data_IF_244171575204
#
_entry.id   IF_244171575204
#
_cell.length_a   1.000
_cell.length_b   1.000
_cell.length_c   1.000
_cell.angle_alpha   90.00
_cell.angle_beta   90.00
_cell.angle_gamma   90.00
#
_symmetry.space_group_name_H-M   'P 1'
#
loop_
_entity.id
_entity.type
_entity.pdbx_description
1 polymer ?
#
# COMPACT_ATOMS: atom_id res chain seq x y z
N UNK A 1 16.23 -0.66 4.48
CA UNK A 1 16.02 -1.29 3.34
C UNK A 1 16.57 -2.93 3.49
N UNK A 2 16.35 -3.86 2.32
CA UNK A 2 16.82 -5.45 2.76
C UNK A 2 15.53 -6.45 3.25
N UNK A 3 15.00 -6.97 3.54
CA UNK A 3 14.93 -8.51 2.40
C UNK A 3 12.57 -7.81 1.53
N UNK A 4 13.07 -8.29 0.29
CA UNK A 4 11.87 -8.49 -0.49
C UNK A 4 10.90 -10.08 -0.51
N UNK A 5 9.83 -10.25 0.09
CA UNK A 5 8.91 -11.35 0.06
C UNK A 5 7.66 -11.30 -0.45
N UNK A 6 8.22 -10.66 -1.98
CA UNK A 6 7.52 -10.16 -3.44
C UNK A 6 6.17 -10.37 -2.78
N UNK A 7 5.61 -8.65 -2.56
CA UNK A 7 4.74 -8.08 -3.23
C UNK A 7 4.77 -6.32 -2.80
N UNK A 8 5.72 -5.47 -2.32
CA UNK A 8 6.05 -4.32 -2.42
C UNK A 8 7.59 -4.01 -1.85
N UNK A 9 8.22 -2.62 -2.36
CA UNK A 9 9.24 -2.51 -2.19
C UNK A 9 9.02 -1.94 -0.34
N UNK A 10 8.47 -1.87 0.14
CA UNK A 10 8.70 -1.21 2.08
C UNK A 10 9.25 -2.27 2.57
N UNK A 11 9.30 -1.77 3.73
CA UNK A 11 9.61 -2.46 4.93
C UNK A 11 8.59 -2.75 5.74
N UNK A 12 8.41 -4.15 6.54
CA UNK A 12 7.63 -4.57 6.87
C UNK A 12 7.45 -4.45 8.52
N UNK A 13 8.81 -4.90 8.98
CA UNK A 13 8.93 -4.19 10.58
C UNK A 13 8.98 -3.04 10.83
N UNK A 14 8.71 -2.88 11.96
CA UNK A 14 8.55 -1.27 12.78
C UNK A 14 10.17 -0.94 13.34
N UNK A 15 10.69 0.14 12.78
CA UNK A 15 11.69 0.43 12.66
C UNK A 15 12.19 2.07 13.59
N UNK A 16 10.90 2.73 13.47
CA UNK A 16 10.91 4.30 14.32
C UNK A 16 10.59 4.61 15.48
N UNK A 17 10.54 5.28 16.04
CA UNK A 17 10.01 5.93 17.19
C UNK A 17 8.57 5.39 17.25
N UNK A 18 7.97 5.86 16.10
CA UNK A 18 6.39 5.73 15.56
C UNK A 18 6.22 5.08 14.04
N UNK A 19 5.74 4.32 13.92
CA UNK A 19 5.35 3.53 12.98
C UNK A 19 4.26 3.19 12.65
N UNK A 20 4.06 3.69 11.06
CA UNK A 20 2.55 3.66 10.92
C UNK A 20 1.97 3.23 9.39
N UNK A 21 1.38 2.54 9.53
CA UNK A 21 0.62 1.47 8.57
C UNK A 21 -0.60 1.59 7.75
N UNK A 22 -0.89 2.71 7.50
CA UNK A 22 -1.66 3.37 6.18
C UNK A 22 -2.46 2.34 5.49
N UNK A 23 -3.58 1.72 5.45
CA UNK A 23 -4.59 0.63 4.65
C UNK A 23 -3.77 -0.15 5.02
N UNK A 24 -3.36 -1.11 6.01
CA UNK A 24 -2.62 -2.06 6.70
C UNK A 24 -1.53 -1.83 5.97
N UNK A 25 -0.74 -1.24 5.49
CA UNK A 25 0.65 -1.20 4.87
C UNK A 25 1.20 -2.14 3.87
N UNK A 26 0.21 -2.49 2.92
CA UNK A 26 0.66 -3.46 1.79
C UNK A 26 0.04 -3.24 0.96
N UNK A 27 -1.08 -2.30 0.54
CA UNK A 27 -1.97 -2.35 -0.77
C UNK A 27 -2.55 -1.11 -0.43
N UNK A 28 -2.16 -0.06 -1.77
CA UNK A 28 -2.47 1.52 -1.58
C UNK A 28 -3.88 1.36 -1.89
N UNK A 29 -5.08 2.56 -1.75
CA UNK A 29 -6.19 2.34 -2.36
C UNK A 29 -5.84 3.25 -3.78
N UNK A 30 -6.18 3.58 -5.11
CA UNK A 30 -5.97 4.21 -6.13
C UNK A 30 -4.25 2.91 -6.76
N UNK A 31 -3.50 2.45 -6.24
CA UNK A 31 -2.71 1.52 -6.83
C UNK A 31 -3.02 -0.02 -7.00
N UNK A 32 -4.59 0.06 -7.06
CA UNK A 32 -5.61 -1.29 -7.67
C UNK A 32 -5.51 -0.89 -9.20
N UNK A 33 -4.78 -1.62 -9.93
CA UNK A 33 -4.67 -1.15 -11.35
C UNK A 33 -6.20 -2.24 -11.33
N UNK A 34 -7.11 -1.39 -12.02
CA UNK A 34 -7.97 -1.33 -12.51
C UNK A 34 -7.66 -2.45 -13.98
N UNK A 35 -8.37 -3.50 -13.50
CA UNK A 35 -7.94 -5.04 -14.71
C UNK A 35 -6.29 -5.11 -15.01
N UNK A 36 -6.19 -6.06 -14.97
CA UNK A 36 -4.49 -6.13 -15.36
C UNK A 36 -4.50 -6.31 -17.09
N UNK A 37 -6.21 -6.18 -17.56
CA UNK A 37 -6.19 -6.22 -19.00
C UNK A 37 -6.06 -4.50 -19.79
N UNK A 38 -5.80 -3.28 -18.80
CA UNK A 38 -5.67 -1.97 -19.66
C UNK A 38 -4.20 -2.40 -19.18
N UNK A 39 -3.78 -2.72 -18.80
CA UNK A 39 -2.20 -2.24 -18.59
C UNK A 39 -1.62 -3.34 -19.74
N UNK A 40 -1.80 -4.59 -19.94
CA UNK A 40 -1.18 -5.26 -20.85
C UNK A 40 -1.76 -5.27 -22.33
N UNK A 41 -2.59 -4.39 -22.56
CA UNK A 41 -3.47 -4.20 -23.87
C UNK A 41 -2.54 -2.78 -24.69
N UNK A 42 -2.06 -1.91 -24.09
CA UNK A 42 -0.65 -0.96 -24.28
C UNK A 42 -0.01 -1.59 -24.49
N UNK A 43 0.79 -2.72 -24.38
CA UNK A 43 1.71 -3.27 -24.52
C UNK A 43 2.25 -4.55 -25.52
N UNK A 44 0.97 -4.95 -26.25
CA UNK A 44 0.64 -5.88 -26.95
C UNK A 44 0.91 -5.17 -28.32
N UNK A 45 1.04 -5.66 -29.79
CA UNK A 45 0.66 -5.14 -31.33
C UNK A 45 -0.86 -6.09 -31.47
N UNK A 46 -1.98 -5.05 -31.61
CA UNK A 46 -3.07 -5.50 -32.07
C UNK A 46 -3.59 -6.81 -32.92
N UNK A 47 -2.38 -7.84 -33.62
CA UNK A 47 -2.70 -8.82 -34.27
C UNK A 47 -2.36 -10.41 -33.33
N UNK A 48 -2.37 -10.09 -31.82
CA UNK A 48 -2.78 -11.40 -31.49
C UNK A 48 -4.34 -11.86 -30.71
N UNK A 49 -4.24 -13.05 -30.72
CA UNK A 49 -5.88 -13.51 -30.23
C UNK A 49 -6.72 -13.06 -29.22
N UNK A 50 -6.08 -11.82 -28.70
CA UNK A 50 -6.85 -10.89 -27.92
C UNK A 50 -7.20 -9.41 -28.44
N UNK A 51 -8.91 -9.51 -28.45
CA UNK A 51 -9.23 -8.41 -29.27
C UNK A 51 -9.91 -7.49 -27.97
N UNK A 52 -9.21 -6.64 -27.45
CA UNK A 52 -9.37 -5.85 -26.52
C UNK A 52 -11.12 -4.33 -26.93
N UNK A 53 -11.37 -5.03 -28.01
CA UNK A 53 -12.47 -3.78 -28.66
C UNK A 53 -13.94 -4.44 -27.86
N UNK A 54 -14.24 -5.20 -26.97
CA UNK A 54 -15.41 -5.77 -26.08
C UNK A 54 -14.38 -5.06 -24.53
N UNK A 55 -15.60 -4.15 -23.92
CA UNK A 55 -15.17 -3.46 -23.02
C UNK A 55 -16.42 -4.56 -21.62
N UNK A 56 -15.50 -4.30 -20.55
CA UNK A 56 -16.47 -4.27 -19.07
C UNK A 56 -18.08 -4.97 -18.86
N UNK A 57 -18.00 -6.19 -19.20
CA UNK A 57 -19.28 -7.27 -18.42
C UNK A 57 -18.58 -8.57 -18.39
N UNK A 58 -18.42 -9.43 -17.64
CA UNK A 58 -17.77 -10.50 -17.02
C UNK A 58 -16.60 -10.69 -17.09
N UNK A 59 -15.78 -10.63 -15.94
CA UNK A 59 -14.01 -11.69 -15.60
C UNK A 59 -13.65 -10.91 -13.89
N UNK A 60 -14.34 -11.70 -13.29
CA UNK A 60 -13.89 -11.82 -11.92
C UNK A 60 -12.72 -12.59 -12.19
N UNK A 61 -11.39 -11.63 -12.44
CA UNK A 61 -10.12 -12.93 -12.31
C UNK A 61 -9.26 -11.56 -11.43
N UNK A 62 -9.07 -11.96 -10.20
CA UNK A 62 -8.00 -11.23 -9.35
C UNK A 62 -6.50 -11.15 -10.57
N UNK A 63 -5.75 -9.91 -9.91
CA UNK A 63 -4.82 -9.51 -10.25
C UNK A 63 -3.86 -10.84 -10.05
N UNK A 64 -2.82 -11.61 -10.77
CA UNK A 64 -2.31 -12.57 -10.20
C UNK A 64 -1.05 -12.26 -8.89
N UNK A 65 -1.92 -13.09 -7.89
CA UNK A 65 -1.18 -13.06 -6.60
C UNK A 65 0.23 -14.00 -6.81
N UNK A 66 1.22 -13.33 -6.66
CA UNK A 66 2.45 -14.38 -7.18
C UNK A 66 2.50 -15.25 -6.43
N UNK A 67 1.90 -16.42 -7.98
CA UNK A 67 2.50 -17.71 -8.36
C UNK A 67 3.94 -18.02 -7.70
N UNK A 68 4.51 -19.48 -7.37
CA UNK A 68 5.12 -19.23 -7.11
C UNK A 68 6.19 -19.87 -8.31
N UNK A 69 5.72 -19.47 -9.28
CA UNK A 69 6.53 -20.21 -10.85
C UNK A 69 7.16 -19.07 -11.45
N UNK A 70 9.01 -19.95 -11.19
CA UNK A 70 9.74 -19.30 -11.80
C UNK A 70 9.97 -18.50 -13.25
N UNK A 71 8.51 -19.09 -13.83
CA UNK A 71 8.43 -18.88 -15.37
C UNK A 71 7.69 -16.96 -15.54
N UNK A 72 8.11 -16.34 -14.94
CA UNK A 72 7.85 -15.12 -15.18
C UNK A 72 8.00 -14.25 -16.35
N UNK A 73 7.02 -13.62 -17.18
CA UNK A 73 6.67 -13.21 -18.39
C UNK A 73 7.10 -11.76 -18.20
N UNK A 74 8.06 -11.19 -18.94
CA UNK A 74 8.48 -9.55 -18.91
C UNK A 74 7.25 -8.70 -18.99
N UNK A 75 6.01 -8.89 -19.23
CA UNK A 75 4.84 -8.49 -19.07
C UNK A 75 4.33 -8.11 -17.37
N UNK A 76 4.14 -9.55 -16.80
CA UNK A 76 3.91 -9.82 -15.60
C UNK A 76 4.55 -9.33 -14.74
N UNK A 77 6.20 -8.98 -15.01
CA UNK A 77 7.24 -8.43 -14.45
C UNK A 77 6.58 -7.00 -14.84
N UNK A 78 6.56 -6.39 -15.47
CA UNK A 78 6.16 -4.97 -15.85
C UNK A 78 4.67 -4.41 -14.90
N UNK A 79 3.69 -5.38 -15.19
CA UNK A 79 2.62 -4.89 -13.86
C UNK A 79 2.76 -5.23 -12.45
N UNK A 80 3.11 -6.13 -12.35
CA UNK A 80 3.81 -6.08 -10.57
C UNK A 80 4.61 -5.13 -10.10
N UNK A 81 5.87 -4.44 -11.40
CA UNK A 81 6.60 -3.33 -10.97
C UNK A 81 5.74 -2.13 -10.79
N UNK A 82 5.16 -1.55 -11.74
CA UNK A 82 4.01 -0.49 -11.85
C UNK A 82 3.07 -0.75 -10.15
N UNK A 83 2.55 -1.56 -9.86
CA UNK A 83 2.24 -1.95 -8.93
C UNK A 83 2.96 -1.73 -7.82
N UNK A 84 3.84 -2.66 -7.49
CA UNK A 84 4.89 -2.15 -6.13
C UNK A 84 5.76 -0.63 -6.32
N UNK A 85 5.79 -0.02 -7.81
CA UNK A 85 6.05 1.58 -7.39
C UNK A 85 5.33 2.39 -6.91
N UNK A 86 3.79 1.99 -7.43
CA UNK A 86 2.65 2.95 -7.17
C UNK A 86 2.54 2.58 -5.32
N UNK A 87 2.51 1.87 -5.04
CA UNK A 87 2.25 1.56 -3.73
C UNK A 87 3.48 2.15 -2.84
N UNK A 88 4.54 1.78 -3.34
CA UNK A 88 5.38 2.65 -2.24
C UNK A 88 5.82 3.88 -2.52
N UNK A 89 5.76 4.91 -3.62
CA UNK A 89 5.22 5.48 -3.63
C UNK A 89 3.98 7.01 -2.96
N UNK A 90 3.24 5.83 -2.64
CA UNK A 90 2.29 6.53 -1.79
C UNK A 90 2.58 7.48 -0.51
N UNK A 91 3.52 6.41 -0.20
CA UNK A 91 3.81 6.98 1.59
C UNK A 91 5.02 8.75 1.28
N UNK A 92 5.37 9.20 -0.10
CA UNK A 92 5.53 10.15 -0.42
C UNK A 92 4.23 11.42 -0.58
N UNK A 93 3.49 10.85 -1.46
CA UNK A 93 1.91 11.34 -1.34
C UNK A 93 1.30 11.63 -0.08
N UNK A 94 1.47 10.59 1.24
CA UNK A 94 0.98 11.22 2.38
C UNK A 94 1.37 12.02 3.17
N UNK A 95 3.11 11.56 2.82
CA UNK A 95 3.66 13.04 3.45
C UNK A 95 3.49 14.24 2.77
N UNK A 96 3.29 14.35 1.44
CA UNK A 96 3.19 16.11 1.35
C UNK A 96 1.82 16.27 1.71
N UNK A 97 0.56 15.37 1.49
CA UNK A 97 -0.70 15.66 1.65
C UNK A 97 -0.75 16.40 3.16
N UNK A 98 -0.06 15.67 3.83
CA UNK A 98 -0.32 16.20 5.45
C UNK A 98 0.03 17.19 5.66
N UNK A 99 0.87 17.93 5.27
CA UNK A 99 1.30 19.43 5.04
C UNK A 99 0.15 19.92 5.04
N UNK A 100 -0.83 20.12 4.26
CA UNK A 100 -2.02 20.56 3.98
C UNK A 100 -3.00 20.70 4.54
N UNK A 101 -3.34 19.62 5.60
CA UNK A 101 -4.32 18.90 6.50
C UNK A 101 -3.82 18.79 7.89
N UNK A 102 -3.59 18.97 8.49
CA UNK A 102 -2.73 18.67 10.30
C UNK A 102 -3.95 17.30 10.48
N UNK A 103 -4.78 17.40 10.75
CA UNK A 103 -6.03 16.30 10.85
C UNK A 103 -6.34 15.27 9.63
N UNK A 104 -5.98 14.93 8.92
CA UNK A 104 -6.04 14.38 7.30
C UNK A 104 -5.53 12.81 8.13
N UNK A 105 -4.74 12.95 8.10
CA UNK A 105 -4.25 11.11 9.07
C UNK A 105 -4.20 11.15 10.22
N UNK A 106 -5.29 10.94 11.23
CA UNK A 106 -5.82 10.56 12.51
C UNK A 106 -5.01 9.10 12.26
N UNK A 107 -4.27 8.83 13.58
CA UNK A 107 -3.89 7.39 13.37
C UNK A 107 -4.41 6.60 15.01
N UNK A 108 -4.30 5.42 14.84
CA UNK A 108 -4.64 4.82 16.01
C UNK A 108 -3.76 3.72 16.46
N UNK A 109 -3.36 3.79 17.67
CA UNK A 109 -2.55 2.43 17.97
C UNK A 109 -2.82 0.97 18.15
N UNK A 110 -1.69 0.70 17.94
CA UNK A 110 -1.94 -1.16 17.43
C UNK A 110 -0.78 -1.63 18.21
N UNK A 111 -1.03 -3.21 18.67
CA UNK A 111 -0.15 -3.55 19.64
C UNK A 111 0.63 -4.35 18.53
N UNK A 112 1.16 -4.31 17.57
CA UNK A 112 2.01 -4.87 16.59
C UNK A 112 2.02 -4.24 15.00
N UNK A 113 3.25 -4.76 14.62
CA UNK A 113 3.08 -4.18 12.83
C UNK A 113 2.22 -6.01 12.22
N UNK A 114 2.35 -6.95 12.89
CA UNK A 114 1.70 -7.84 12.38
C UNK A 114 0.45 -7.81 12.52
N UNK A 115 -0.66 -7.66 12.93
CA UNK A 115 -1.59 -6.62 13.48
C UNK A 115 -2.29 -5.86 12.92
N UNK A 116 -1.61 -5.13 12.96
CA UNK A 116 -1.62 -3.75 12.01
C UNK A 116 -1.51 -4.84 10.78
N UNK A 117 -0.83 -5.06 9.65
CA UNK A 117 -1.31 -5.73 8.52
C UNK A 117 -1.82 -6.82 8.38
N UNK A 118 -2.52 -7.46 9.48
CA UNK A 118 -3.77 -8.27 9.20
C UNK A 118 -5.39 -7.40 9.40
N UNK A 119 -4.88 -6.50 9.89
CA UNK A 119 -6.24 -5.61 9.91
C UNK A 119 -6.83 -6.17 11.33
N UNK A 120 -6.27 -6.11 12.50
CA UNK A 120 -6.98 -6.52 13.67
C UNK A 120 -6.65 -5.55 14.38
N UNK A 121 -6.52 -4.28 13.78
CA UNK A 121 -6.72 -3.29 14.52
C UNK A 121 -7.34 -2.05 13.98
N UNK A 122 -7.82 -1.89 15.48
CA UNK A 122 -9.30 -0.42 15.39
C UNK A 122 -8.67 0.53 14.55
N UNK A 123 -9.62 1.11 13.97
CA UNK A 123 -8.95 2.43 12.76
C UNK A 123 -10.01 3.40 13.20
N UNK A 124 -11.02 3.44 13.92
CA UNK A 124 -11.84 4.38 14.48
C UNK A 124 -12.07 3.96 15.82
N UNK A 125 -11.92 5.58 16.51
CA UNK A 125 -12.32 5.77 18.00
C UNK A 125 -11.81 7.24 18.40
N UNK A 126 -11.37 7.34 19.71
CA UNK A 126 -10.95 9.10 20.40
C UNK A 126 -9.20 9.06 19.44
N UNK A 127 -9.39 10.08 18.78
CA UNK A 127 -8.23 10.32 18.31
C UNK A 127 -7.78 11.38 18.90
N UNK A 128 -8.03 11.39 20.02
CA UNK A 128 -7.58 12.80 21.01
C UNK A 128 -6.13 12.27 21.48
N UNK A 129 -4.85 12.81 21.13
CA UNK A 129 -3.61 12.29 21.93
C UNK A 129 -3.15 11.54 21.49
N UNK A 130 -3.28 10.83 19.92
CA UNK A 130 -3.28 9.69 19.14
C UNK A 130 -2.08 10.85 18.05
N UNK A 131 -1.03 10.58 17.89
CA UNK A 131 -0.15 11.29 16.56
C UNK A 131 -0.57 11.06 15.46
N UNK A 132 -0.91 11.87 14.42
CA UNK A 132 -0.81 12.40 13.37
C UNK A 132 0.15 11.80 12.18
N UNK A 133 -0.23 11.01 11.32
CA UNK A 133 0.66 10.64 10.37
C UNK A 133 1.03 11.76 9.81
N UNK A 134 2.15 11.48 8.91
CA UNK A 134 3.24 12.98 8.21
C UNK A 134 4.18 13.74 8.89
N UNK A 135 3.75 14.96 8.12
CA UNK A 135 4.71 15.97 8.47
C UNK A 135 4.51 16.50 10.10
N UNK A 136 3.22 16.36 10.55
CA UNK A 136 2.92 16.86 12.13
C UNK A 136 3.19 15.86 13.21
N UNK A 137 3.58 14.60 12.52
CA UNK A 137 4.10 13.30 14.09
C UNK A 137 4.85 13.97 14.48
N UNK A 138 5.94 14.86 14.84
CA UNK A 138 6.69 15.68 15.33
C UNK A 138 6.17 16.10 17.01
N UNK A 139 4.87 16.66 16.44
CA UNK A 139 4.20 16.79 17.61
C UNK A 139 3.43 16.50 18.55
N UNK A 140 3.70 14.84 18.71
CA UNK A 140 3.71 13.43 19.49
C UNK A 140 4.59 13.82 21.04
N UNK A 141 4.06 13.49 22.02
CA UNK A 141 5.48 13.52 22.92
C UNK A 141 5.75 12.68 23.74
N UNK A 142 4.21 11.77 23.31
CA UNK A 142 4.09 10.09 24.29
C UNK A 142 5.19 9.47 23.92
N UNK A 143 6.75 9.38 23.76
CA UNK A 143 7.30 8.39 22.59
C UNK A 143 7.30 7.27 23.80
N UNK A 144 7.34 6.66 23.53
CA UNK A 144 9.01 4.63 24.07
C UNK A 144 10.13 4.76 23.76
N UNK A 145 10.65 4.41 24.55
CA UNK A 145 12.03 3.43 23.97
C UNK A 145 11.75 2.37 23.00
N UNK A 146 10.77 1.69 23.24
CA UNK A 146 10.36 0.68 21.63
C UNK A 146 9.72 1.63 20.69
N UNK A 147 9.64 1.03 19.93
CA UNK A 147 8.71 1.35 17.93
C UNK A 147 7.20 1.07 18.87
N UNK A 148 6.16 2.18 18.57
CA UNK A 148 5.15 2.19 18.78
C UNK A 148 4.54 2.25 17.53
N UNK A 149 3.22 1.39 17.13
CA UNK A 149 2.81 1.06 15.67
C UNK A 149 1.47 1.77 15.70
N UNK A 150 1.36 2.34 14.38
CA UNK A 150 -0.41 2.56 14.53
C UNK A 150 -0.85 2.47 12.91
N UNK A 151 -2.17 2.22 13.40
CA UNK A 151 -3.21 2.27 11.83
C UNK A 151 -3.53 3.57 11.56
N UNK A 152 -4.13 3.69 10.43
CA UNK A 152 -5.13 4.09 9.56
C UNK A 152 -5.59 4.06 8.40
N UNK A 153 -6.72 4.81 8.11
CA UNK A 153 -7.24 4.35 7.04
C UNK A 153 -7.27 6.11 5.87
N UNK A 154 -6.85 5.86 4.55
CA UNK A 154 -6.67 7.02 3.29
C UNK A 154 -7.82 7.09 2.68
#
# INVERSE_FOLDING_TARGET
>A
MFICYISGLGIKAAVGHLDFYPNKGQRMPECNSSNCLEDLCLLSPVTGPLNCSQGAEQAPLPCPESTKNTNFTLQEFRVYAKRAFCDHYQAIQYFIDSITDRNKFQSYPCESEAKAQAGECATEGPSDGNPTMGFYSTDYTNLTQSSQVFVLNT
#
